data_IF_337285450164
#
_entry.id   IF_337285450164
#
_cell.length_a   1.000
_cell.length_b   1.000
_cell.length_c   1.000
_cell.angle_alpha   90.00
_cell.angle_beta   90.00
_cell.angle_gamma   90.00
#
_symmetry.space_group_name_H-M   'P 1'
#
loop_
_entity.id
_entity.type
_entity.pdbx_description
1 polymer ?
#
# COMPACT_ATOMS: atom_id res chain seq x y z
N UNK A 1 -8.49 55.36 -40.78
CA UNK A 1 -9.15 54.57 -39.81
C UNK A 1 -8.72 52.49 -40.44
N UNK A 2 -8.11 52.57 -41.38
CA UNK A 2 -7.91 50.72 -41.84
C UNK A 2 -6.84 50.33 -41.05
N UNK A 3 -6.27 51.25 -40.85
CA UNK A 3 -4.16 51.21 -40.56
C UNK A 3 -4.71 50.57 -38.98
N UNK A 4 -5.24 51.53 -38.52
CA UNK A 4 -5.63 51.55 -36.67
C UNK A 4 -6.21 50.25 -36.47
N UNK A 5 -7.49 49.97 -36.94
CA UNK A 5 -8.11 48.80 -37.10
C UNK A 5 -7.45 47.57 -37.37
N UNK A 6 -6.52 47.31 -38.46
CA UNK A 6 -5.63 46.46 -38.56
C UNK A 6 -4.72 46.24 -37.45
N UNK A 7 -3.93 47.32 -36.89
CA UNK A 7 -2.87 47.16 -35.48
C UNK A 7 -3.73 46.90 -34.49
N UNK A 8 -4.97 47.21 -34.18
CA UNK A 8 -6.02 46.42 -33.48
C UNK A 8 -6.07 45.47 -33.08
N UNK A 9 -6.31 44.74 -34.32
CA UNK A 9 -6.67 43.42 -34.26
C UNK A 9 -5.59 42.34 -34.65
N UNK A 10 -4.26 42.99 -35.13
CA UNK A 10 -3.10 42.10 -34.69
C UNK A 10 -2.63 42.09 -33.12
N UNK A 11 -2.92 43.29 -32.31
CA UNK A 11 -2.75 43.15 -30.97
C UNK A 11 -3.78 42.30 -29.85
N UNK A 12 -4.81 42.23 -30.56
CA UNK A 12 -5.76 41.16 -29.80
C UNK A 12 -5.55 40.14 -30.31
N UNK A 13 -4.93 39.59 -31.28
CA UNK A 13 -4.25 37.88 -31.72
C UNK A 13 -2.51 37.48 -31.17
N UNK A 14 -2.07 38.84 -30.89
CA UNK A 14 -1.15 38.38 -30.74
C UNK A 14 -1.53 38.76 -28.44
N UNK A 15 -2.01 39.25 -27.89
CA UNK A 15 -2.35 38.98 -26.29
C UNK A 15 -3.14 37.92 -25.86
N UNK A 16 -4.28 37.87 -26.81
CA UNK A 16 -5.03 36.60 -26.75
C UNK A 16 -5.10 35.19 -27.41
N UNK A 17 -4.96 35.10 -28.61
CA UNK A 17 -4.60 33.97 -29.41
C UNK A 17 -3.13 33.46 -29.09
N UNK A 18 -2.33 33.94 -29.15
CA UNK A 18 -0.75 33.30 -28.78
C UNK A 18 -0.30 32.83 -27.72
N UNK A 19 -0.70 33.59 -26.27
CA UNK A 19 -1.00 32.86 -24.91
C UNK A 19 -1.60 31.35 -25.17
N UNK A 20 -2.93 31.34 -25.55
CA UNK A 20 -3.38 30.28 -25.79
C UNK A 20 -2.93 29.36 -26.80
N UNK A 21 -2.45 29.35 -27.70
CA UNK A 21 -1.73 28.37 -28.64
C UNK A 21 -0.56 27.98 -28.27
N UNK A 22 0.00 28.60 -27.53
CA UNK A 22 1.07 28.65 -25.97
C UNK A 22 0.72 27.46 -25.16
N UNK A 23 0.18 27.76 -24.10
CA UNK A 23 -0.50 26.87 -23.34
C UNK A 23 -0.92 25.44 -24.30
N UNK A 24 -1.54 25.45 -25.10
CA UNK A 24 -2.17 24.37 -25.25
C UNK A 24 -1.06 23.24 -26.64
N UNK A 25 0.43 23.89 -26.78
CA UNK A 25 1.46 23.36 -27.15
C UNK A 25 2.27 22.70 -26.13
N UNK A 26 2.00 23.18 -24.66
CA UNK A 26 2.61 23.13 -23.25
C UNK A 26 2.17 21.55 -22.97
N UNK A 27 0.65 22.23 -23.09
CA UNK A 27 -0.38 20.73 -22.34
C UNK A 27 0.12 19.41 -23.64
N UNK A 28 -0.06 19.89 -24.75
CA UNK A 28 0.47 18.65 -25.46
C UNK A 28 2.00 17.93 -25.38
N UNK A 29 2.61 18.67 -25.26
CA UNK A 29 4.27 18.07 -24.93
C UNK A 29 4.50 17.30 -23.50
N UNK A 30 3.64 17.60 -22.65
CA UNK A 30 3.54 16.74 -21.29
C UNK A 30 2.44 15.87 -21.32
N UNK A 31 1.84 15.06 -22.46
CA UNK A 31 1.32 14.23 -22.46
C UNK A 31 1.86 13.17 -23.02
N UNK A 32 3.41 12.56 -22.50
CA UNK A 32 4.14 12.01 -22.77
C UNK A 32 3.15 10.98 -23.21
N UNK A 33 2.57 10.38 -24.16
CA UNK A 33 2.10 8.54 -24.70
C UNK A 33 2.23 8.11 -23.56
N UNK A 34 1.53 7.49 -22.52
CA UNK A 34 1.90 6.19 -22.18
C UNK A 34 2.54 5.05 -22.04
N UNK A 35 1.78 4.79 -23.50
CA UNK A 35 2.59 3.29 -24.57
C UNK A 35 3.70 3.75 -24.69
N UNK A 36 4.56 4.41 -24.82
CA UNK A 36 5.99 4.95 -25.47
C UNK A 36 6.93 4.68 -24.07
N UNK A 37 6.68 4.35 -22.70
CA UNK A 37 7.84 4.67 -21.65
C UNK A 37 7.92 3.16 -21.60
N UNK A 38 9.80 2.68 -21.95
CA UNK A 38 10.20 2.13 -21.69
C UNK A 38 9.90 1.25 -20.43
N UNK A 39 10.08 -0.03 -20.18
CA UNK A 39 9.84 -0.61 -18.58
C UNK A 39 11.85 -0.43 -17.96
N UNK A 40 11.95 0.18 -16.79
CA UNK A 40 12.93 0.64 -16.29
C UNK A 40 13.47 -1.12 -15.64
N UNK A 41 14.79 -1.66 -16.03
CA UNK A 41 15.62 -2.95 -15.45
C UNK A 41 15.96 -2.72 -13.78
N UNK A 42 15.06 -3.30 -13.03
CA UNK A 42 15.23 -3.48 -11.80
C UNK A 42 17.02 -3.64 -11.49
N UNK A 43 17.44 -3.02 -10.64
CA UNK A 43 18.88 -3.43 -10.72
C UNK A 43 19.11 -5.05 -9.27
N UNK A 44 19.59 -5.35 -9.64
CA UNK A 44 20.00 -6.78 -8.48
C UNK A 44 21.04 -5.76 -7.46
N UNK A 45 20.24 -6.85 -6.07
CA UNK A 45 20.75 -6.05 -4.70
C UNK A 45 21.97 -6.99 -4.76
N UNK A 46 22.51 -8.44 -5.30
CA UNK A 46 23.64 -8.88 -4.89
C UNK A 46 22.88 -10.13 -3.50
N UNK A 47 22.11 -10.05 -3.20
CA UNK A 47 21.35 -10.68 -1.54
C UNK A 47 19.94 -11.69 -2.12
N UNK A 48 20.33 -12.93 -2.54
CA UNK A 48 19.75 -14.13 -2.85
C UNK A 48 19.01 -14.40 -1.62
N UNK A 49 17.42 -14.49 -1.10
CA UNK A 49 16.24 -15.31 -0.64
C UNK A 49 15.73 -16.49 -1.58
N UNK A 50 15.58 -17.07 -0.64
CA UNK A 50 14.17 -18.79 -0.67
C UNK A 50 13.41 -18.16 -0.24
N UNK A 51 12.61 -18.01 -1.37
CA UNK A 51 10.99 -17.83 -1.14
C UNK A 51 10.31 -18.97 -1.65
N UNK A 52 9.36 -19.57 -0.59
CA UNK A 52 8.15 -20.62 -0.55
C UNK A 52 7.06 -20.14 -1.09
N UNK A 53 6.53 -20.17 -2.29
CA UNK A 53 5.73 -20.26 -3.43
C UNK A 53 4.57 -20.66 -2.62
N UNK A 54 3.46 -20.09 -3.13
CA UNK A 54 1.98 -20.67 -3.28
C UNK A 54 1.85 -22.20 -3.66
N UNK A 55 2.60 -22.73 -4.27
CA UNK A 55 2.63 -23.96 -5.40
C UNK A 55 3.36 -24.92 -4.40
N UNK A 56 3.95 -24.60 -3.38
CA UNK A 56 4.70 -25.19 -2.37
C UNK A 56 6.42 -25.43 -3.01
N UNK A 57 6.81 -24.63 -4.08
CA UNK A 57 8.37 -24.83 -4.61
C UNK A 57 8.78 -23.33 -4.20
N UNK A 58 10.03 -24.01 -3.45
CA UNK A 58 11.14 -22.88 -2.79
C UNK A 58 11.82 -22.59 -4.38
N UNK A 59 12.25 -21.37 -4.47
CA UNK A 59 12.64 -20.37 -5.38
C UNK A 59 13.78 -19.46 -4.78
N UNK A 60 14.96 -19.98 -5.74
CA UNK A 60 15.80 -18.48 -5.35
C UNK A 60 15.41 -17.09 -6.21
N UNK A 61 15.79 -15.99 -5.19
CA UNK A 61 14.92 -14.90 -5.87
C UNK A 61 16.32 -13.66 -4.89
N UNK A 62 16.63 -12.83 -6.55
CA UNK A 62 17.00 -11.29 -5.76
C UNK A 62 16.09 -10.53 -4.85
N UNK A 63 16.79 -9.79 -3.69
CA UNK A 63 15.94 -8.87 -2.58
C UNK A 63 14.89 -8.64 -3.12
N UNK A 64 15.40 -7.36 -4.69
CA UNK A 64 15.23 -6.56 -4.91
C UNK A 64 14.06 -6.69 -5.63
N UNK A 65 13.99 -7.97 -6.27
CA UNK A 65 12.83 -8.92 -7.14
C UNK A 65 11.78 -9.13 -5.91
N UNK A 66 11.96 -9.65 -4.77
CA UNK A 66 11.11 -10.13 -3.92
C UNK A 66 10.70 -8.62 -3.45
N UNK A 67 11.50 -7.71 -3.05
CA UNK A 67 10.74 -6.53 -2.33
C UNK A 67 9.61 -5.87 -3.33
N UNK A 68 10.13 -5.97 -4.75
CA UNK A 68 9.36 -5.49 -6.05
C UNK A 68 7.59 -5.91 -5.96
N UNK A 69 7.73 -7.03 -5.40
CA UNK A 69 6.62 -8.02 -5.36
C UNK A 69 5.58 -7.67 -4.31
N UNK A 70 6.90 -7.57 -2.98
CA UNK A 70 5.77 -6.79 -1.68
C UNK A 70 5.25 -5.43 -2.24
N UNK A 71 5.64 -4.77 -2.81
CA UNK A 71 5.84 -3.62 -2.82
C UNK A 71 4.27 -3.20 -3.76
N UNK A 72 4.31 -4.02 -4.46
CA UNK A 72 3.15 -4.18 -5.49
C UNK A 72 2.08 -4.96 -4.75
N UNK A 73 2.23 -5.98 -4.06
CA UNK A 73 0.89 -6.42 -3.30
C UNK A 73 0.44 -5.87 -2.09
N UNK A 74 1.43 -5.04 -0.80
CA UNK A 74 0.95 -4.07 0.05
C UNK A 74 0.38 -2.90 -0.41
N UNK A 75 0.90 -2.46 -1.55
CA UNK A 75 0.53 -1.08 -1.95
C UNK A 75 -0.11 -0.49 -3.26
N UNK A 76 -0.72 0.25 -2.92
CA UNK A 76 -1.44 0.67 -4.23
C UNK A 76 -0.27 1.68 -5.10
N UNK A 77 0.08 1.22 -6.41
CA UNK A 77 1.26 1.69 -6.93
C UNK A 77 0.76 3.17 -7.13
N UNK A 78 -0.57 3.67 -7.40
CA UNK A 78 -0.63 5.36 -7.30
C UNK A 78 -0.13 6.03 -6.19
N UNK A 79 0.29 5.78 -4.95
CA UNK A 79 0.57 6.07 -3.90
C UNK A 79 1.89 7.15 -4.01
N UNK A 80 2.49 7.89 -3.51
CA UNK A 80 3.16 8.94 -3.66
C UNK A 80 4.73 8.19 -3.49
N UNK A 81 5.64 8.55 -4.39
CA UNK A 81 6.72 7.76 -4.21
C UNK A 81 7.43 7.61 -2.98
N UNK A 82 8.01 8.62 -1.99
CA UNK A 82 8.00 8.27 -0.85
C UNK A 82 7.58 7.32 0.10
N UNK A 83 6.06 7.03 -0.17
CA UNK A 83 5.36 6.27 0.44
C UNK A 83 6.00 4.98 0.22
N UNK A 84 6.20 4.40 -1.08
CA UNK A 84 6.54 3.42 -1.85
C UNK A 84 7.62 2.65 -1.45
N UNK A 85 9.00 4.15 -1.02
CA UNK A 85 10.10 3.42 -0.57
C UNK A 85 10.49 3.70 0.68
N UNK A 86 9.21 4.22 1.60
CA UNK A 86 9.19 3.53 2.96
C UNK A 86 8.59 2.35 2.96
N UNK A 87 7.61 1.63 2.20
CA UNK A 87 7.29 0.14 2.05
C UNK A 87 8.62 -0.85 2.23
N UNK A 88 8.97 0.06 0.58
CA UNK A 88 10.34 -1.61 0.16
C UNK A 88 11.41 -1.39 1.05
N UNK A 89 11.50 0.05 2.19
CA UNK A 89 12.46 -0.03 3.53
C UNK A 89 11.98 -1.14 4.33
N UNK A 90 10.86 -0.85 4.91
CA UNK A 90 9.82 -1.45 6.42
C UNK A 90 10.28 -3.16 5.47
N UNK A 91 9.67 -3.63 4.05
CA UNK A 91 9.47 -5.26 3.61
C UNK A 91 11.27 -5.25 3.85
N UNK A 92 12.39 -4.71 3.41
CA UNK A 92 13.66 -5.36 3.29
C UNK A 92 14.46 -5.62 4.76
N UNK A 93 13.21 -4.68 6.40
CA UNK A 93 13.97 -4.81 7.26
C UNK A 93 13.21 -6.09 7.76
N UNK A 94 12.04 -6.63 7.14
CA UNK A 94 11.09 -7.72 7.65
C UNK A 94 12.42 -8.66 7.22
N UNK A 95 12.16 -8.84 5.83
CA UNK A 95 12.69 -10.15 5.24
C UNK A 95 14.56 -9.99 5.60
N UNK A 96 15.11 -9.38 6.22
CA UNK A 96 16.27 -9.82 6.87
C UNK A 96 16.13 -10.17 7.99
N UNK A 97 15.60 -9.50 8.68
CA UNK A 97 15.25 -9.94 10.26
C UNK A 97 14.49 -11.55 10.56
N UNK A 98 13.61 -11.59 9.97
CA UNK A 98 12.96 -12.56 9.50
C UNK A 98 13.58 -13.64 8.89
N UNK A 99 13.84 -13.84 8.32
CA UNK A 99 14.57 -14.65 7.46
C UNK A 99 15.30 -15.73 7.90
N UNK A 100 16.26 -15.54 8.80
CA UNK A 100 17.51 -16.14 9.39
C UNK A 100 16.38 -17.03 10.69
N UNK A 101 15.52 -16.48 10.89
CA UNK A 101 14.42 -17.37 11.83
C UNK A 101 13.20 -17.61 11.55
N UNK A 102 13.19 -17.79 10.40
CA UNK A 102 11.74 -18.93 9.42
C UNK A 102 11.50 -19.67 10.14
N UNK A 103 10.03 -19.97 10.28
CA UNK A 103 9.47 -21.11 10.24
C UNK A 103 9.07 -22.11 9.12
N UNK A 104 9.72 -21.86 7.95
CA UNK A 104 10.15 -22.25 6.94
C UNK A 104 11.47 -23.41 6.87
N UNK A 105 11.30 -24.90 6.85
CA UNK A 105 12.49 -25.51 6.84
C UNK A 105 13.40 -25.20 5.76
N UNK A 106 13.03 -25.20 4.50
CA UNK A 106 14.17 -25.15 3.32
C UNK A 106 13.76 -23.50 2.71
N UNK A 107 13.18 -22.78 3.33
CA UNK A 107 12.87 -21.28 2.70
C UNK A 107 12.88 -20.27 4.02
N UNK A 108 13.48 -19.06 2.69
CA UNK A 108 13.70 -17.81 4.39
C UNK A 108 11.94 -17.05 4.50
N UNK A 109 11.34 -16.92 3.62
CA UNK A 109 9.93 -16.47 3.62
C UNK A 109 9.27 -17.33 2.26
N UNK A 110 7.75 -16.65 2.82
CA UNK A 110 6.88 -17.25 2.33
C UNK A 110 6.00 -16.41 1.49
N UNK A 111 5.27 -16.72 0.39
CA UNK A 111 4.24 -15.43 -0.20
C UNK A 111 2.88 -15.38 0.28
N UNK A 112 2.67 -16.00 1.19
CA UNK A 112 1.61 -16.44 2.01
C UNK A 112 1.39 -14.31 3.12
N UNK A 113 0.82 -14.09 3.03
CA UNK A 113 0.14 -13.23 4.18
C UNK A 113 -0.23 -12.76 5.68
N UNK A 114 -0.94 -14.31 5.67
CA UNK A 114 -0.73 -15.26 6.99
C UNK A 114 0.21 -15.28 7.66
N UNK A 115 1.14 -15.19 6.84
CA UNK A 115 2.49 -15.71 7.65
C UNK A 115 3.89 -15.11 7.44
N UNK A 116 3.77 -14.58 6.02
CA UNK A 116 5.23 -13.75 5.94
C UNK A 116 4.68 -12.27 5.54
N UNK A 117 5.02 -12.36 4.16
CA UNK A 117 4.52 -10.87 3.48
C UNK A 117 3.45 -11.37 2.14
N UNK A 118 2.41 -10.08 1.95
CA UNK A 118 1.94 -10.49 0.75
C UNK A 118 3.07 -10.27 -1.04
N UNK A 119 2.50 -10.87 -1.51
CA UNK A 119 3.70 -11.30 -2.51
C UNK A 119 2.72 -11.43 -4.10
N UNK A 120 3.22 -10.53 -5.05
CA UNK A 120 2.62 -10.47 -6.74
C UNK A 120 3.40 -10.76 -7.58
N UNK A 121 3.45 -11.57 -8.62
CA UNK A 121 3.78 -11.97 -9.62
C UNK A 121 4.17 -10.72 -10.24
N UNK A 122 5.12 -10.00 -10.89
CA UNK A 122 5.41 -8.57 -11.82
C UNK A 122 4.23 -8.96 -13.12
N UNK A 123 4.22 -10.21 -13.50
CA UNK A 123 3.02 -10.17 -14.48
C UNK A 123 1.80 -9.79 -14.64
N UNK A 124 1.63 -10.64 -13.38
CA UNK A 124 -0.03 -10.54 -12.86
C UNK A 124 -0.25 -9.34 -11.62
N UNK A 125 0.94 -8.50 -11.61
CA UNK A 125 0.22 -6.70 -11.23
C UNK A 125 0.48 -6.35 -12.46
N UNK A 126 1.31 -6.44 -13.41
CA UNK A 126 1.01 -5.43 -14.70
C UNK A 126 -0.54 -6.08 -15.43
N UNK A 127 -0.94 -7.18 -15.35
CA UNK A 127 -2.37 -7.58 -16.18
C UNK A 127 -2.92 -6.77 -15.26
N UNK A 128 -2.87 -6.65 -13.72
CA UNK A 128 -4.04 -6.38 -12.65
C UNK A 128 -4.13 -4.50 -13.15
N UNK A 129 -3.04 -3.97 -13.93
CA UNK A 129 -2.86 -2.19 -14.04
C UNK A 129 -3.37 -1.87 -15.14
N UNK A 130 -3.43 -2.91 -16.32
CA UNK A 130 -4.10 -2.65 -17.62
C UNK A 130 -2.91 -1.60 -18.20
N UNK A 131 -3.73 -0.33 -18.66
CA UNK A 131 -3.02 0.53 -19.44
C UNK A 131 -1.91 1.25 -18.55
N UNK A 132 -1.84 0.75 -17.16
CA UNK A 132 -1.19 1.64 -15.83
C UNK A 132 0.41 0.78 -15.77
N UNK A 133 0.25 -0.50 -16.33
CA UNK A 133 1.20 -1.29 -16.10
C UNK A 133 2.46 -1.18 -16.30
N UNK A 134 3.13 -0.29 -17.39
CA UNK A 134 4.47 0.00 -17.25
C UNK A 134 4.72 1.46 -16.67
N UNK A 135 3.99 2.42 -16.29
CA UNK A 135 4.71 3.72 -15.25
C UNK A 135 4.38 3.21 -13.57
N UNK A 136 3.78 2.20 -13.45
CA UNK A 136 3.07 1.42 -11.99
C UNK A 136 4.14 0.72 -12.09
N UNK A 137 4.98 0.11 -12.81
CA UNK A 137 6.11 -0.89 -12.92
C UNK A 137 7.06 -0.06 -12.88
N UNK A 138 7.34 1.01 -13.23
CA UNK A 138 8.86 1.74 -13.00
C UNK A 138 8.81 2.94 -12.00
N UNK A 139 7.58 3.32 -11.55
CA UNK A 139 7.50 3.49 -9.84
C UNK A 139 7.63 2.93 -8.96
N UNK A 140 7.63 1.66 -8.91
CA UNK A 140 7.91 0.58 -7.97
C UNK A 140 8.99 0.50 -8.04
N UNK A 141 9.83 0.10 -9.54
CA UNK A 141 11.21 -0.47 -9.53
C UNK A 141 11.83 1.08 -9.55
N UNK A 142 11.76 2.62 -9.04
CA UNK A 142 12.52 3.56 -8.64
C UNK A 142 12.65 3.86 -7.14
N UNK A 143 11.32 2.78 -6.85
CA UNK A 143 11.43 3.37 -4.91
C UNK A 143 12.28 2.00 -4.69
N UNK A 144 12.19 0.68 -5.04
CA UNK A 144 13.15 -0.26 -4.38
C UNK A 144 14.39 -0.01 -4.64
N UNK A 145 14.57 0.40 -6.01
CA UNK A 145 16.17 0.70 -6.27
C UNK A 145 17.18 1.54 -5.45
N UNK A 146 16.08 2.75 -5.31
CA UNK A 146 16.48 4.12 -4.74
C UNK A 146 17.03 4.22 -3.16
N UNK A 147 15.82 3.03 -2.64
CA UNK A 147 16.37 2.90 -1.52
C UNK A 147 17.60 2.27 -1.51
N UNK A 148 18.36 1.57 -1.73
CA UNK A 148 19.17 0.64 -2.15
C UNK A 148 19.51 -0.74 -0.80
N UNK A 149 20.21 -0.39 -0.22
CA UNK A 149 20.25 -1.01 1.04
C UNK A 149 19.79 -0.63 2.43
N UNK A 150 18.44 0.30 2.32
CA UNK A 150 18.60 0.81 3.70
C UNK A 150 18.00 0.14 4.57
N UNK A 151 17.98 0.45 5.92
CA UNK A 151 17.08 -0.58 6.58
C UNK A 151 16.85 0.05 7.87
N UNK A 152 15.56 -0.37 8.91
CA UNK A 152 15.24 0.12 10.07
C UNK A 152 16.18 -0.59 11.44
N UNK A 153 16.65 -0.09 12.05
CA UNK A 153 17.19 -0.38 13.05
C UNK A 153 16.82 0.68 14.31
N UNK A 154 17.04 -0.85 15.67
CA UNK A 154 16.66 0.11 16.83
C UNK A 154 18.04 -0.63 17.68
N UNK A 155 18.73 0.25 18.39
CA UNK A 155 19.84 0.22 19.00
C UNK A 155 20.91 -0.75 18.44
N UNK A 156 21.23 -0.70 16.76
CA UNK A 156 21.77 -1.39 16.26
C UNK A 156 21.14 -2.88 15.60
N UNK A 157 20.03 -3.00 15.81
CA UNK A 157 19.83 -4.26 15.75
C UNK A 157 18.71 -4.11 14.54
N UNK A 158 18.29 -4.74 14.12
CA UNK A 158 17.31 -4.83 12.52
C UNK A 158 15.83 -5.13 13.59
N UNK A 159 14.77 -4.39 13.41
CA UNK A 159 13.47 -4.39 13.75
C UNK A 159 12.60 -5.38 13.85
N UNK A 160 12.03 -5.69 13.90
CA UNK A 160 10.15 -6.60 13.75
C UNK A 160 9.72 -5.09 12.58
N UNK A 161 9.72 -5.11 11.38
CA UNK A 161 9.42 -3.91 10.62
C UNK A 161 7.50 -4.29 10.06
N UNK A 162 6.72 -4.35 11.51
CA UNK A 162 5.31 -4.38 10.96
C UNK A 162 4.91 -3.35 10.58
N UNK A 163 3.38 -3.31 9.80
CA UNK A 163 2.91 -2.52 9.09
C UNK A 163 1.28 -2.96 8.78
N UNK A 164 0.51 -1.21 8.99
CA UNK A 164 -0.92 -1.62 8.82
C UNK A 164 -1.33 -0.73 7.76
N UNK A 165 -2.43 -1.11 7.07
CA UNK A 165 -3.08 -0.24 6.16
C UNK A 165 -3.40 1.74 6.56
N UNK A 166 -4.00 1.03 7.73
CA UNK A 166 -5.05 2.38 8.45
C UNK A 166 -5.28 2.08 9.76
N UNK A 167 -5.27 3.35 10.46
CA UNK A 167 -5.61 3.55 12.14
C UNK A 167 -6.98 3.89 12.20
N UNK A 168 -7.63 4.34 13.35
CA UNK A 168 -8.39 5.29 13.88
C UNK A 168 -8.34 6.77 14.74
N UNK A 169 -7.15 6.61 14.64
CA UNK A 169 -6.42 7.89 15.22
C UNK A 169 -5.21 7.61 15.71
N UNK A 170 -4.44 6.59 16.70
CA UNK A 170 -3.47 6.61 17.07
C UNK A 170 -3.10 4.50 16.60
N UNK A 171 -2.21 4.84 16.67
CA UNK A 171 -1.13 2.87 16.80
C UNK A 171 -1.70 2.65 18.03
N UNK A 172 -1.89 1.04 18.17
CA UNK A 172 -1.72 0.27 18.98
C UNK A 172 -0.29 -0.02 19.99
N UNK A 173 -0.39 -0.47 20.52
CA UNK A 173 0.83 -0.38 21.60
C UNK A 173 1.16 -2.19 21.71
N UNK A 174 2.30 -2.19 21.47
CA UNK A 174 3.19 -3.77 21.19
C UNK A 174 1.99 -4.78 22.27
N UNK A 175 2.42 -4.44 23.48
CA UNK A 175 1.95 -4.83 24.52
C UNK A 175 0.14 -5.32 24.67
N UNK A 176 -0.15 -4.35 24.30
CA UNK A 176 -1.70 -4.51 23.63
C UNK A 176 -2.13 -5.53 22.99
N UNK A 177 -1.51 -5.83 21.58
CA UNK A 177 -1.97 -6.43 20.47
C UNK A 177 -1.18 -7.35 21.13
N UNK A 178 0.25 -7.85 21.69
CA UNK A 178 0.64 -9.73 21.40
C UNK A 178 1.35 -10.01 22.98
N UNK A 179 0.99 -8.75 23.94
CA UNK A 179 1.05 -8.84 25.49
C UNK A 179 2.67 -9.19 25.75
N UNK A 180 3.53 -8.51 24.50
CA UNK A 180 4.76 -8.09 24.84
C UNK A 180 5.03 -6.79 24.62
N UNK A 181 5.92 -5.96 25.57
CA UNK A 181 6.49 -4.74 25.56
C UNK A 181 7.55 -4.71 24.44
N UNK A 182 7.12 -3.91 22.83
CA UNK A 182 8.37 -3.95 22.19
C UNK A 182 8.56 -1.93 21.92
N UNK A 183 9.99 -1.90 22.66
CA UNK A 183 10.43 -0.32 22.73
C UNK A 183 10.10 0.62 21.34
N UNK A 184 10.49 0.35 20.17
CA UNK A 184 10.04 0.94 19.16
C UNK A 184 8.41 0.16 18.72
N UNK A 185 7.37 -0.35 19.23
CA UNK A 185 6.11 -0.56 18.48
C UNK A 185 5.35 0.49 19.64
N UNK A 186 5.36 1.56 19.93
CA UNK A 186 4.35 2.22 20.90
C UNK A 186 3.43 2.62 20.26
N UNK A 187 2.09 3.06 20.44
CA UNK A 187 1.08 3.95 20.46
C UNK A 187 1.30 5.27 19.52
N UNK A 188 1.03 5.40 19.02
CA UNK A 188 1.38 7.50 18.59
C UNK A 188 0.37 7.76 17.49
N UNK A 189 -0.03 8.84 17.26
CA UNK A 189 -1.16 9.61 17.01
C UNK A 189 -0.83 9.27 15.15
N UNK A 190 -1.41 8.76 14.74
CA UNK A 190 -2.15 8.59 12.87
C UNK A 190 -3.09 9.39 12.60
N UNK A 191 -2.97 10.87 12.52
CA UNK A 191 -4.68 11.05 12.37
C UNK A 191 -4.96 10.70 10.67
N UNK A 192 -5.22 9.97 10.70
CA UNK A 192 -5.69 9.27 9.30
C UNK A 192 -7.40 10.06 9.41
N UNK A 193 -7.75 10.59 8.28
CA UNK A 193 -9.09 11.61 8.33
C UNK A 193 -10.41 9.96 7.37
N UNK A 194 -11.21 10.88 7.20
CA UNK A 194 -12.98 10.45 6.69
C UNK A 194 -12.00 10.32 5.09
N UNK A 195 -10.91 10.18 4.36
CA UNK A 195 -10.45 10.16 3.30
C UNK A 195 -9.94 9.20 3.05
N UNK A 196 -9.87 8.09 3.93
CA UNK A 196 -9.30 6.64 3.95
C UNK A 196 -10.03 5.93 3.06
N UNK A 197 -9.73 5.35 2.38
CA UNK A 197 -11.55 4.07 1.70
C UNK A 197 -11.35 3.47 2.24
N UNK A 198 -12.91 3.05 2.68
CA UNK A 198 -13.84 2.88 3.89
C UNK A 198 -13.12 2.70 5.47
N UNK A 199 -12.98 3.95 5.83
CA UNK A 199 -12.85 4.02 6.98
C UNK A 199 -13.85 4.13 8.00
N UNK A 200 -15.52 4.47 7.25
CA UNK A 200 -16.38 3.85 7.91
C UNK A 200 -17.11 2.93 7.09
N UNK A 201 -18.16 1.56 7.40
CA UNK A 201 -18.61 0.85 6.80
C UNK A 201 -19.46 0.12 7.62
N UNK A 202 -20.90 0.29 6.71
CA UNK A 202 -22.01 -0.03 7.49
C UNK A 202 -22.78 -1.45 6.80
N UNK A 203 -22.99 -2.23 7.95
CA UNK A 203 -24.00 -3.14 7.00
C UNK A 203 -25.05 -3.26 8.32
N UNK A 204 -26.38 -3.61 7.59
CA UNK A 204 -27.98 -3.63 8.09
C UNK A 204 -28.25 -5.44 7.97
N UNK A 205 -28.59 -5.71 8.62
CA UNK A 205 -28.89 -7.22 8.84
C UNK A 205 -30.77 -6.91 9.95
N UNK A 206 -31.38 -7.89 9.35
CA UNK A 206 -32.63 -7.81 9.47
C UNK A 206 -32.80 -8.66 11.29
N UNK A 207 -33.66 -8.34 12.27
CA UNK A 207 -33.07 -8.73 13.73
C UNK A 207 -33.25 -10.52 14.02
N UNK A 208 -33.53 -11.14 12.78
CA UNK A 208 -33.83 -12.42 12.69
C UNK A 208 -32.55 -12.80 12.10
N UNK A 209 -31.71 -12.35 11.09
CA UNK A 209 -30.30 -12.47 10.59
C UNK A 209 -29.50 -12.12 12.05
N UNK A 210 -29.90 -10.85 12.83
CA UNK A 210 -28.39 -10.80 13.61
C UNK A 210 -28.76 -12.45 14.82
N UNK A 211 -30.17 -12.03 14.99
CA UNK A 211 -30.62 -13.76 15.97
C UNK A 211 -29.97 -14.93 15.86
N UNK A 212 -30.08 -15.45 14.45
CA UNK A 212 -29.49 -16.31 14.07
C UNK A 212 -28.43 -16.52 14.02
N UNK A 213 -27.21 -15.82 13.26
CA UNK A 213 -25.98 -15.90 13.66
C UNK A 213 -24.97 -15.23 14.86
N UNK A 214 -26.13 -14.51 15.70
CA UNK A 214 -25.36 -14.27 16.84
C UNK A 214 -25.34 -15.39 18.39
N UNK A 215 -26.40 -16.27 18.19
CA UNK A 215 -26.69 -17.86 18.34
C UNK A 215 -26.19 -19.07 18.13
N UNK A 216 -25.56 -18.69 16.74
CA UNK A 216 -24.71 -19.71 16.65
C UNK A 216 -23.40 -19.39 16.83
N UNK A 217 -22.62 -18.34 17.09
CA UNK A 217 -21.25 -17.94 17.71
C UNK A 217 -22.08 -18.06 19.60
N UNK A 218 -22.87 -17.76 20.17
CA UNK A 218 -23.19 -17.71 21.40
C UNK A 218 -24.78 -18.78 21.76
N UNK A 219 -24.68 -19.96 21.74
CA UNK A 219 -25.66 -20.62 21.79
C UNK A 219 -26.33 -20.20 23.09
N UNK A 220 -25.87 -20.04 24.18
CA UNK A 220 -26.39 -19.78 25.86
C UNK A 220 -26.89 -18.10 25.62
N UNK A 221 -26.78 -17.74 24.59
CA UNK A 221 -27.53 -16.19 24.97
C UNK A 221 -28.66 -16.21 24.37
N UNK A 222 -29.63 -15.11 25.54
CA UNK A 222 -30.82 -15.27 25.47
C UNK A 222 -31.76 -13.63 24.47
N UNK A 223 -31.81 -14.34 23.27
CA UNK A 223 -32.11 -13.05 22.52
C UNK A 223 -34.28 -13.32 22.12
N UNK A 224 -34.87 -13.92 23.41
CA UNK A 224 -36.27 -14.06 23.02
C UNK A 224 -36.77 -12.84 23.26
N UNK A 225 -36.34 -11.94 23.65
CA UNK A 225 -37.12 -10.61 24.17
C UNK A 225 -37.49 -9.51 23.07
N UNK A 226 -37.50 -8.45 23.09
CA UNK A 226 -37.48 -7.54 22.19
C UNK A 226 -36.31 -6.97 21.71
N UNK A 227 -36.08 -7.24 20.10
CA UNK A 227 -34.93 -6.92 19.74
C UNK A 227 -33.93 -5.50 19.68
N UNK A 228 -34.64 -4.79 20.33
CA UNK A 228 -34.09 -3.20 20.46
C UNK A 228 -33.77 -3.44 22.08
N UNK A 229 -33.77 -4.44 22.61
CA UNK A 229 -33.02 -4.73 23.96
C UNK A 229 -31.96 -5.92 23.83
N UNK A 230 -31.81 -6.19 22.86
CA UNK A 230 -30.64 -7.10 22.45
C UNK A 230 -29.41 -6.66 22.38
N UNK A 231 -29.10 -5.70 22.30
CA UNK A 231 -27.50 -4.45 22.26
C UNK A 231 -28.02 -3.30 23.24
N UNK A 232 -27.26 -3.58 23.98
CA UNK A 232 -27.19 -1.58 25.19
C UNK A 232 -26.38 -0.83 24.50
N UNK A 233 -26.25 -0.57 25.61
CA UNK A 233 -24.83 1.43 25.67
C UNK A 233 -23.51 0.07 24.88
N UNK A 234 -23.05 0.66 23.85
CA UNK A 234 -21.68 0.27 23.67
C UNK A 234 -20.81 0.92 23.99
N UNK A 235 -19.82 0.34 24.85
CA UNK A 235 -18.66 1.23 25.63
C UNK A 235 -17.68 1.00 24.50
N UNK A 236 -16.67 1.98 23.75
CA UNK A 236 -15.75 2.02 23.54
C UNK A 236 -14.62 1.63 24.72
N UNK A 237 -13.75 0.82 24.92
CA UNK A 237 -12.82 0.94 25.38
C UNK A 237 -11.52 1.28 24.99
N UNK A 238 -10.54 2.27 25.04
CA UNK A 238 -9.31 2.44 25.04
C UNK A 238 -8.26 1.59 24.70
N UNK A 239 -8.69 0.12 25.26
CA UNK A 239 -7.69 -0.70 25.61
C UNK A 239 -7.28 -1.23 27.08
#
# INVERSE_FOLDING_TARGET
MKKVVGVALLLVVAVFLLPFLIHRGMEQEQAADPAAQEEIALPASGYTLRILGSDGQVTEMDMNQYLWGVVAAEMPASFEEEALKAQAVAARTYALNKGPTSNHPDADLCTDYNCCQAWIARADAQSNWGDRAVPYTNKITAAVAETGNQVILYEGQLIDAVFHSSSASATQDAVEVWGNSVPYLQSVDSPEGENVPNYQSQATISSQEFQDLFLEARPEADLSGDPSTWVGDTQYNDG
#
